data_IF_084487352752
#
_entry.id   IF_084487352752
#
_cell.length_a   1.000
_cell.length_b   1.000
_cell.length_c   1.000
_cell.angle_alpha   90.00
_cell.angle_beta   90.00
_cell.angle_gamma   90.00
#
_symmetry.space_group_name_H-M   'P 1'
#
loop_
_entity.id
_entity.type
_entity.pdbx_description
1 polymer ?
#
# COMPACT_ATOMS: atom_id res chain seq x y z
N UNK A 1 61.90 3.56 -28.62
CA UNK A 1 60.69 3.26 -28.16
C UNK A 1 59.42 2.69 -27.99
N UNK A 2 59.52 1.59 -29.40
CA UNK A 2 58.14 0.52 -29.16
C UNK A 2 58.24 -0.30 -28.22
N UNK A 3 59.85 -0.34 -27.47
CA UNK A 3 60.07 -2.02 -26.50
C UNK A 3 59.15 -0.93 -24.98
N UNK A 4 59.15 0.27 -24.71
CA UNK A 4 58.95 0.70 -24.18
C UNK A 4 57.00 0.95 -23.54
N UNK A 5 56.73 1.23 -24.46
CA UNK A 5 55.02 0.93 -24.83
C UNK A 5 54.21 -0.11 -24.10
N UNK A 6 54.98 -1.28 -25.07
CA UNK A 6 54.69 -2.91 -24.85
C UNK A 6 54.94 -3.42 -23.33
N UNK A 7 55.94 -2.59 -22.68
CA UNK A 7 55.74 -3.13 -21.19
C UNK A 7 54.65 -3.01 -20.69
N UNK A 8 53.99 -1.27 -20.72
CA UNK A 8 53.22 -0.83 -19.87
C UNK A 8 51.71 -1.27 -20.41
N UNK A 9 51.37 -1.71 -21.56
CA UNK A 9 50.14 -2.67 -21.46
C UNK A 9 50.08 -4.04 -20.78
N UNK A 10 51.52 -4.51 -20.69
CA UNK A 10 51.35 -5.67 -19.97
C UNK A 10 50.95 -5.50 -18.45
N UNK A 11 51.36 -4.36 -17.62
CA UNK A 11 51.42 -4.13 -16.86
C UNK A 11 49.85 -3.49 -16.18
N UNK A 12 49.46 -2.44 -16.77
CA UNK A 12 47.91 -2.35 -16.74
C UNK A 12 47.26 -3.61 -16.60
N UNK A 13 47.68 -4.61 -17.44
CA UNK A 13 45.97 -5.59 -17.97
C UNK A 13 45.98 -6.47 -16.31
N UNK A 14 47.48 -6.64 -15.59
CA UNK A 14 47.93 -7.11 -14.23
C UNK A 14 47.08 -6.60 -13.47
N UNK A 15 47.22 -5.41 -13.08
CA UNK A 15 46.89 -4.34 -12.19
C UNK A 15 45.10 -4.28 -12.31
N UNK A 16 44.68 -4.37 -13.42
CA UNK A 16 42.87 -4.48 -13.66
C UNK A 16 42.55 -5.77 -13.43
N UNK A 17 43.08 -6.84 -13.31
CA UNK A 17 42.65 -8.06 -13.33
C UNK A 17 42.58 -8.41 -11.40
N UNK A 18 43.95 -8.02 -10.89
CA UNK A 18 44.21 -8.00 -10.00
C UNK A 18 42.85 -6.96 -9.01
N UNK A 19 42.45 -6.02 -9.23
CA UNK A 19 41.61 -4.96 -8.99
C UNK A 19 40.18 -5.49 -8.63
N UNK A 20 39.83 -5.87 -10.16
CA UNK A 20 38.51 -6.93 -10.48
C UNK A 20 38.55 -7.40 -9.39
N UNK A 21 39.48 -8.65 -9.16
CA UNK A 21 39.57 -10.02 -8.44
C UNK A 21 39.09 -9.17 -6.79
N UNK A 22 40.01 -8.56 -6.77
CA UNK A 22 39.71 -8.18 -5.28
C UNK A 22 38.03 -7.40 -4.75
N UNK A 23 37.65 -6.34 -6.06
CA UNK A 23 36.31 -6.04 -5.73
C UNK A 23 35.27 -6.98 -5.53
N UNK A 24 35.52 -7.84 -6.50
CA UNK A 24 34.87 -9.68 -6.35
C UNK A 24 34.86 -9.92 -5.54
N UNK A 25 35.73 -10.37 -4.71
CA UNK A 25 35.61 -10.80 -3.74
C UNK A 25 35.34 -9.92 -2.35
N UNK A 26 35.37 -8.30 -2.35
CA UNK A 26 34.46 -7.53 -1.87
C UNK A 26 33.06 -7.97 -1.57
N UNK A 27 32.41 -7.97 -3.32
CA UNK A 27 31.11 -7.73 -3.70
C UNK A 27 30.39 -8.58 -2.80
N UNK A 28 31.03 -10.14 -2.52
CA UNK A 28 30.26 -11.40 -2.63
C UNK A 28 30.27 -11.91 -0.84
N UNK A 29 31.83 -10.79 -0.44
CA UNK A 29 31.84 -11.26 1.08
C UNK A 29 30.44 -10.27 1.59
N UNK A 30 30.26 -8.50 1.05
CA UNK A 30 29.36 -7.70 1.54
C UNK A 30 27.91 -8.37 1.47
N UNK A 31 27.43 -8.84 -0.02
CA UNK A 31 26.44 -9.34 -0.14
C UNK A 31 26.02 -10.88 0.65
N UNK A 32 27.03 -11.44 0.99
CA UNK A 32 26.67 -12.29 1.74
C UNK A 32 27.05 -12.15 3.53
N UNK A 33 27.39 -10.96 3.86
CA UNK A 33 26.92 -10.47 4.94
C UNK A 33 25.23 -9.77 5.37
N UNK A 34 24.92 -9.13 4.19
CA UNK A 34 23.46 -8.56 3.94
C UNK A 34 22.71 -10.06 4.14
N UNK A 35 22.80 -10.67 3.19
CA UNK A 35 22.20 -11.87 3.47
C UNK A 35 22.07 -12.63 4.60
N UNK A 36 22.79 -12.52 5.74
CA UNK A 36 22.89 -13.01 7.27
C UNK A 36 22.12 -11.78 7.92
N UNK A 37 22.51 -10.40 7.87
CA UNK A 37 21.65 -9.90 8.43
C UNK A 37 20.42 -9.21 8.42
N UNK A 38 19.64 -9.23 7.01
CA UNK A 38 18.81 -9.12 6.59
C UNK A 38 17.57 -10.52 5.96
N UNK A 39 16.20 -10.45 6.91
CA UNK A 39 15.57 -11.22 7.03
C UNK A 39 14.58 -11.14 5.60
N UNK A 40 14.10 -12.04 4.98
CA UNK A 40 13.29 -12.38 3.98
C UNK A 40 12.00 -11.06 3.45
N UNK A 41 11.77 -10.71 4.46
CA UNK A 41 10.64 -9.51 4.63
C UNK A 41 11.75 -8.10 4.17
N UNK A 42 12.68 -8.30 4.46
CA UNK A 42 13.70 -6.65 4.60
C UNK A 42 14.51 -7.27 2.73
N UNK A 43 14.44 -8.15 2.30
CA UNK A 43 14.75 -8.78 1.38
C UNK A 43 13.17 -8.38 0.00
N UNK A 44 12.37 -8.84 0.49
CA UNK A 44 10.87 -8.50 -0.60
C UNK A 44 10.91 -7.03 -0.54
N UNK A 45 10.92 -6.64 0.54
CA UNK A 45 10.20 -4.48 0.35
C UNK A 45 11.44 -3.62 0.29
N UNK A 46 12.58 -3.87 0.77
CA UNK A 46 14.04 -3.20 0.44
C UNK A 46 14.88 -3.87 -0.17
N UNK A 47 14.59 -4.50 -0.89
CA UNK A 47 15.76 -4.98 -2.10
C UNK A 47 16.71 -4.14 -3.02
N UNK A 48 15.96 -2.87 -3.03
CA UNK A 48 16.77 -1.85 -4.17
C UNK A 48 17.58 -1.03 -3.21
N UNK A 49 17.27 -1.26 -1.71
CA UNK A 49 17.77 0.00 -0.71
C UNK A 49 19.15 -0.66 -0.42
N UNK A 50 19.03 -2.01 -0.13
CA UNK A 50 19.85 -3.17 0.27
C UNK A 50 21.27 -3.22 -0.83
N UNK A 51 20.55 -3.43 -2.02
CA UNK A 51 21.52 -3.78 -3.09
C UNK A 51 22.08 -2.28 -3.46
N UNK A 52 21.44 -1.32 -3.54
CA UNK A 52 22.06 -0.14 -3.51
C UNK A 52 23.58 0.46 -2.35
N UNK A 53 22.95 -0.07 -1.26
CA UNK A 53 23.70 0.46 -0.27
C UNK A 53 24.86 -0.51 -0.19
N UNK A 54 25.13 -1.90 -0.76
CA UNK A 54 25.86 -2.81 -1.12
C UNK A 54 27.13 -2.52 -2.30
N UNK A 55 26.23 -1.69 -3.31
CA UNK A 55 26.65 -1.82 -4.33
C UNK A 55 27.76 -0.28 -3.90
N UNK A 56 27.21 0.81 -3.68
CA UNK A 56 27.99 2.20 -2.95
C UNK A 56 29.56 1.66 -2.43
N UNK A 57 28.96 0.23 -1.58
CA UNK A 57 30.33 0.05 -0.44
C UNK A 57 30.90 -0.41 -1.45
N UNK A 58 30.56 -1.41 -2.39
CA UNK A 58 31.29 -2.08 -3.24
C UNK A 58 32.10 -1.09 -3.64
N UNK A 59 31.69 0.36 -4.50
CA UNK A 59 32.04 1.35 -5.42
C UNK A 59 33.22 1.74 -4.73
N UNK A 60 32.97 1.64 -3.46
CA UNK A 60 34.06 2.92 -1.73
C UNK A 60 35.01 1.86 -1.17
N UNK A 61 35.02 0.73 -1.87
CA UNK A 61 36.07 -0.32 -0.81
C UNK A 61 37.37 0.08 -0.93
N UNK A 62 37.60 0.79 -1.58
CA UNK A 62 39.30 1.31 -1.53
C UNK A 62 39.57 2.66 -0.42
N UNK A 63 38.37 3.58 -0.21
CA UNK A 63 37.96 3.95 0.59
C UNK A 63 38.12 3.59 2.42
N UNK A 64 37.77 2.50 2.76
CA UNK A 64 37.78 1.68 3.67
C UNK A 64 39.21 0.87 4.06
N UNK A 65 39.88 0.75 3.22
CA UNK A 65 41.21 0.27 3.48
C UNK A 65 41.44 0.91 4.38
N UNK A 66 41.34 2.31 4.96
CA UNK A 66 41.47 3.40 6.30
C UNK A 66 40.64 2.46 7.41
N UNK A 67 39.65 2.18 7.24
CA UNK A 67 38.60 1.78 8.57
C UNK A 67 38.49 0.49 7.76
N UNK A 68 38.91 -0.51 7.94
CA UNK A 68 39.08 -2.10 7.62
C UNK A 68 37.99 -2.73 8.26
N UNK A 69 37.73 -2.25 9.60
CA UNK A 69 36.61 -2.91 10.09
C UNK A 69 35.26 -3.34 9.55
N UNK A 70 34.86 -1.97 8.60
CA UNK A 70 33.57 -1.16 7.84
C UNK A 70 33.34 -1.84 6.86
N UNK A 71 34.64 -3.10 6.54
CA UNK A 71 34.63 -4.33 5.80
C UNK A 71 34.34 -5.51 6.14
N UNK A 72 34.59 -5.90 7.49
CA UNK A 72 34.68 -7.00 8.10
C UNK A 72 33.34 -7.20 8.63
N UNK A 73 32.61 -5.72 9.29
CA UNK A 73 31.63 -5.99 9.77
C UNK A 73 30.82 -4.88 9.61
N UNK A 74 29.96 -4.79 7.92
CA UNK A 74 29.39 -3.51 7.61
C UNK A 74 28.10 -3.36 8.53
N UNK A 75 28.26 -2.25 9.26
CA UNK A 75 26.94 -1.76 10.15
C UNK A 75 26.31 -1.61 8.59
N UNK A 76 25.21 -2.39 8.32
CA UNK A 76 24.12 -1.55 7.82
C UNK A 76 23.04 -1.43 8.74
N UNK A 77 22.82 -0.09 8.86
CA UNK A 77 21.85 0.63 9.80
C UNK A 77 20.85 0.84 8.55
N UNK A 78 19.78 -0.29 8.54
CA UNK A 78 18.62 0.32 7.90
C UNK A 78 17.56 1.25 8.59
N UNK A 79 17.29 1.97 8.75
CA UNK A 79 16.02 2.79 9.46
C UNK A 79 14.86 2.60 8.60
N UNK A 80 14.09 1.73 9.62
CA UNK A 80 12.87 1.38 8.54
C UNK A 80 12.19 2.69 8.83
N UNK A 81 11.37 2.87 7.20
CA UNK A 81 10.15 4.23 7.16
C UNK A 81 10.66 5.84 7.27
N UNK A 82 12.30 5.97 7.22
CA UNK A 82 13.02 7.13 6.69
C UNK A 82 12.08 7.58 5.28
N UNK A 83 11.66 6.89 4.15
CA UNK A 83 11.19 7.63 2.87
C UNK A 83 9.89 7.96 2.29
N UNK A 84 9.07 6.48 3.52
CA UNK A 84 7.61 6.61 2.94
C UNK A 84 6.86 5.69 3.61
N UNK A 85 6.21 6.67 5.03
CA UNK A 85 5.20 6.47 5.86
C UNK A 85 4.57 4.89 6.51
N UNK A 86 5.33 3.94 6.59
CA UNK A 86 4.79 2.78 7.24
C UNK A 86 6.39 1.36 6.34
N UNK A 87 6.60 0.76 7.54
CA UNK A 87 7.77 -0.13 7.29
C UNK A 87 7.12 -1.47 6.65
N UNK A 88 7.03 -1.58 5.41
CA UNK A 88 6.60 -3.00 4.68
C UNK A 88 6.88 -3.98 5.51
N UNK A 89 8.77 -4.28 5.97
CA UNK A 89 9.45 -5.15 6.26
C UNK A 89 8.38 -5.35 7.54
N UNK A 90 8.45 -4.80 8.42
CA UNK A 90 7.89 -5.23 9.89
C UNK A 90 6.20 -5.06 9.82
N UNK A 91 5.63 -4.71 8.68
CA UNK A 91 4.33 -5.01 8.61
C UNK A 91 3.85 -6.73 8.15
N UNK A 92 4.95 -6.84 7.49
CA UNK A 92 4.95 -8.17 6.46
C UNK A 92 5.34 -9.35 7.59
N UNK A 93 6.20 -8.73 9.04
CA UNK A 93 6.31 -9.60 10.44
C UNK A 93 5.21 -10.17 11.00
N UNK A 94 4.88 -8.56 11.39
CA UNK A 94 3.78 -8.81 12.06
C UNK A 94 2.52 -9.60 11.37
N UNK A 95 2.14 -9.30 10.48
CA UNK A 95 1.37 -10.28 9.48
C UNK A 95 1.71 -11.88 9.36
N UNK A 96 2.44 -12.14 9.18
CA UNK A 96 2.88 -13.40 9.68
C UNK A 96 3.55 -14.06 11.15
N UNK A 97 3.23 -13.47 11.92
CA UNK A 97 3.58 -13.77 13.02
C UNK A 97 1.97 -14.06 13.67
N UNK A 98 1.23 -13.00 12.82
CA UNK A 98 -0.22 -12.79 13.43
C UNK A 98 -1.06 -14.39 12.80
N UNK A 99 -0.52 -14.93 11.18
CA UNK A 99 -0.65 -15.82 10.73
C UNK A 99 -0.15 -17.31 11.26
N UNK A 100 0.85 -17.09 11.94
CA UNK A 100 1.40 -18.42 12.60
C UNK A 100 0.48 -18.86 14.22
N UNK A 101 0.06 -17.66 14.81
CA UNK A 101 -1.18 -17.49 16.13
C UNK A 101 -1.77 -16.59 16.43
N UNK A 102 -2.34 -16.92 15.23
CA UNK A 102 -4.07 -15.70 15.17
C UNK A 102 -4.52 -15.98 16.90
N UNK A 103 -4.32 -14.73 17.41
CA UNK A 103 -5.36 -14.68 18.97
C UNK A 103 -6.69 -15.27 18.75
N UNK A 104 -7.62 -15.70 19.32
CA UNK A 104 -9.06 -15.95 19.34
C UNK A 104 -9.80 -15.01 19.37
N UNK A 105 -11.14 -15.14 18.57
CA UNK A 105 -12.07 -13.91 18.43
C UNK A 105 -13.01 -14.19 19.15
N UNK A 106 -13.62 -13.06 19.66
CA UNK A 106 -15.01 -13.07 20.34
C UNK A 106 -15.97 -13.03 19.89
N UNK A 107 -17.61 -14.08 20.15
CA UNK A 107 -18.81 -13.31 19.63
C UNK A 107 -19.26 -12.29 19.33
N UNK A 108 -18.85 -10.93 18.98
CA UNK A 108 -18.73 -9.71 18.68
C UNK A 108 -17.53 -8.99 18.01
N UNK A 109 -17.32 -8.38 17.14
CA UNK A 109 -16.03 -7.64 16.54
C UNK A 109 -15.94 -6.29 16.65
N UNK A 110 -14.78 -5.08 16.92
CA UNK A 110 -15.57 -4.14 16.77
C UNK A 110 -13.95 -3.66 16.04
N UNK A 111 -14.52 -3.10 14.64
CA UNK A 111 -13.65 -2.02 13.43
C UNK A 111 -13.91 -0.66 14.17
N UNK A 112 -12.53 0.19 14.07
CA UNK A 112 -12.11 1.13 14.48
C UNK A 112 -11.12 1.81 13.60
N UNK A 113 -10.72 2.89 13.62
CA UNK A 113 -9.65 3.47 12.76
C UNK A 113 -9.46 3.82 11.49
N UNK A 114 -8.37 3.05 10.92
CA UNK A 114 -7.68 3.21 9.37
C UNK A 114 -7.71 1.84 8.93
N UNK A 115 -8.86 1.63 7.81
CA UNK A 115 -8.25 0.35 7.05
C UNK A 115 -8.53 0.88 5.87
N UNK A 116 -6.91 0.53 4.98
CA UNK A 116 -7.21 1.14 3.31
C UNK A 116 -7.82 2.57 3.36
N UNK A 117 -8.17 2.82 2.11
CA UNK A 117 -8.89 3.86 2.11
C UNK A 117 -10.32 4.01 2.52
N UNK A 118 -10.58 3.79 4.00
CA UNK A 118 -11.62 3.46 4.62
C UNK A 118 -11.41 4.12 5.70
N UNK A 119 -11.96 5.54 6.42
CA UNK A 119 -11.64 6.73 7.41
C UNK A 119 -13.32 5.78 8.43
N UNK A 120 -12.89 5.50 9.07
CA UNK A 120 -13.64 5.29 10.59
C UNK A 120 -13.63 5.88 11.45
N UNK A 121 -14.36 7.14 11.60
CA UNK A 121 -14.17 7.84 12.74
C UNK A 121 -15.08 7.39 14.10
N UNK A 122 -16.21 6.33 13.98
CA UNK A 122 -16.90 5.37 15.08
C UNK A 122 -16.44 3.98 15.24
N UNK A 123 -17.15 3.43 16.08
CA UNK A 123 -16.88 1.73 16.42
C UNK A 123 -18.04 1.41 15.58
N UNK A 124 -17.61 0.48 14.64
CA UNK A 124 -18.65 -0.62 14.21
C UNK A 124 -18.37 -1.73 14.91
N UNK A 125 -19.52 -2.47 15.66
CA UNK A 125 -19.84 -3.57 15.96
C UNK A 125 -20.70 -4.79 14.94
N UNK A 126 -19.75 -5.63 14.83
CA UNK A 126 -20.62 -7.18 14.11
C UNK A 126 -20.54 -8.52 14.77
N UNK A 127 -21.61 -9.01 14.70
CA UNK A 127 -21.81 -10.55 14.82
C UNK A 127 -20.19 -11.07 14.27
N UNK A 128 -19.12 -12.01 14.86
CA UNK A 128 -18.31 -12.67 14.20
C UNK A 128 -18.72 -13.57 13.43
N UNK A 129 -20.28 -14.87 13.53
CA UNK A 129 -20.65 -15.23 13.07
C UNK A 129 -20.76 -14.97 11.12
N UNK A 130 -21.75 -13.59 11.32
CA UNK A 130 -21.69 -12.79 10.33
C UNK A 130 -21.01 -12.46 9.55
N UNK A 131 -19.84 -11.76 10.09
CA UNK A 131 -18.20 -11.99 9.42
C UNK A 131 -18.16 -12.75 8.83
N UNK A 132 -17.91 -13.89 9.45
CA UNK A 132 -17.32 -15.44 9.19
C UNK A 132 -18.23 -15.56 7.86
N UNK A 133 -19.61 -15.32 7.35
CA UNK A 133 -19.91 -16.00 6.45
C UNK A 133 -19.81 -15.41 5.08
N UNK A 134 -19.94 -13.86 4.84
CA UNK A 134 -19.57 -12.75 4.77
C UNK A 134 -18.50 -12.91 3.90
N UNK A 135 -17.41 -13.26 4.90
CA UNK A 135 -15.57 -13.40 3.89
C UNK A 135 -15.85 -14.43 3.42
N UNK A 136 -16.33 -16.06 3.56
CA UNK A 136 -16.64 -16.85 2.99
C UNK A 136 -17.25 -16.67 1.77
N UNK A 137 -18.12 -15.62 1.79
CA UNK A 137 -19.00 -15.64 0.36
C UNK A 137 -18.01 -14.85 -0.32
N UNK A 138 -17.42 -13.74 -0.09
CA UNK A 138 -16.44 -12.95 -0.66
C UNK A 138 -15.49 -13.85 -1.22
N UNK A 139 -14.48 -14.72 -0.80
CA UNK A 139 -14.09 -15.34 -1.06
C UNK A 139 -14.01 -16.17 -1.90
N UNK A 140 -15.17 -16.81 -2.01
CA UNK A 140 -15.89 -17.50 -3.39
C UNK A 140 -15.94 -16.70 -4.60
N UNK A 141 -16.50 -15.25 -4.28
CA UNK A 141 -16.38 -14.38 -5.44
C UNK A 141 -14.98 -13.83 -6.17
N UNK A 142 -14.30 -13.51 -5.38
CA UNK A 142 -13.24 -13.55 -5.64
C UNK A 142 -11.72 -13.81 -4.76
N UNK A 143 -11.30 -15.07 -4.75
CA UNK A 143 -9.67 -16.02 -4.53
C UNK A 143 -8.81 -15.01 -4.57
N UNK A 144 -8.42 -13.90 -5.06
CA UNK A 144 -7.29 -13.40 -5.78
C UNK A 144 -6.99 -12.53 -4.63
N UNK A 145 -8.08 -11.65 -3.67
CA UNK A 145 -8.10 -10.70 -2.81
C UNK A 145 -7.72 -11.20 -1.58
N UNK A 146 -6.28 -10.33 -1.19
CA UNK A 146 -5.34 -10.57 -0.54
C UNK A 146 -5.95 -10.16 0.89
N UNK A 147 -5.49 -11.35 2.13
CA UNK A 147 -5.98 -11.00 2.62
C UNK A 147 -7.13 -11.63 3.44
N UNK A 148 -7.98 -11.76 2.96
CA UNK A 148 -9.20 -12.37 3.01
C UNK A 148 -9.40 -13.95 3.63
N UNK A 149 -8.44 -14.12 3.20
CA UNK A 149 -8.00 -16.25 4.31
C UNK A 149 -7.95 -15.89 5.19
N UNK A 150 -6.73 -14.68 5.36
CA UNK A 150 -6.49 -14.47 7.23
C UNK A 150 -7.41 -14.16 7.88
N UNK A 151 -8.39 -13.68 7.27
CA UNK A 151 -9.56 -12.98 7.92
C UNK A 151 -10.52 -14.03 8.27
N UNK A 152 -10.53 -15.17 7.48
CA UNK A 152 -11.55 -16.31 7.37
C UNK A 152 -11.10 -17.28 8.21
N UNK A 153 -9.86 -17.43 8.22
CA UNK A 153 -9.22 -18.42 9.33
C UNK A 153 -9.09 -17.80 11.11
N UNK A 154 -9.18 -16.22 11.15
CA UNK A 154 -9.28 -15.74 12.65
C UNK A 154 -10.49 -15.76 12.76
N UNK A 155 -11.27 -15.63 11.89
CA UNK A 155 -12.87 -15.46 12.58
C UNK A 155 -13.49 -17.36 12.77
N UNK A 156 -12.76 -18.16 11.75
CA UNK A 156 -12.70 -19.38 12.08
C UNK A 156 -12.59 -19.94 13.87
N UNK A 157 -11.26 -19.08 14.84
CA UNK A 157 -11.12 -19.43 16.08
C UNK A 157 -12.06 -18.39 16.74
N UNK A 158 -13.28 -18.31 16.43
CA UNK A 158 -14.02 -17.70 17.65
C UNK A 158 -14.23 -18.51 18.98
N UNK A 159 -14.79 -17.67 19.84
CA UNK A 159 -14.62 -18.78 20.74
C UNK A 159 -15.73 -17.55 21.92
N UNK A 160 -16.94 -17.95 21.54
CA UNK A 160 -18.07 -17.20 22.13
C UNK A 160 -18.01 -17.24 23.81
N UNK A 161 -17.29 -17.58 24.39
CA UNK A 161 -16.68 -17.61 26.26
C UNK A 161 -16.42 -16.36 25.69
N UNK A 162 -15.47 -15.56 24.93
CA UNK A 162 -15.32 -14.43 25.00
C UNK A 162 -16.32 -12.95 25.12
N UNK A 163 -16.95 -12.72 26.18
CA UNK A 163 -17.72 -11.90 26.29
C UNK A 163 -17.52 -10.50 26.01
N UNK A 164 -16.30 -10.22 25.73
CA UNK A 164 -15.25 -9.19 25.43
C UNK A 164 -15.86 -8.73 24.00
N UNK A 165 -15.95 -7.40 23.45
CA UNK A 165 -15.75 -7.55 21.58
C UNK A 165 -14.28 -7.43 21.17
N UNK A 166 -13.86 -7.91 20.25
CA UNK A 166 -12.51 -8.43 20.26
C UNK A 166 -12.37 -7.06 19.00
N UNK A 167 -11.19 -6.28 18.78
CA UNK A 167 -10.89 -5.36 18.02
C UNK A 167 -10.52 -5.66 16.65
N UNK A 168 -10.59 -5.62 15.25
CA UNK A 168 -10.20 -6.27 13.86
C UNK A 168 -8.83 -5.76 14.19
N UNK A 169 -7.97 -7.00 13.52
CA UNK A 169 -6.24 -6.14 13.27
C UNK A 169 -6.56 -5.70 12.57
N UNK A 170 -5.45 -4.68 12.14
CA UNK A 170 -5.38 -3.34 10.91
C UNK A 170 -4.75 -4.31 10.17
N UNK A 171 -3.89 -5.41 10.72
CA UNK A 171 -3.45 -5.93 9.78
C UNK A 171 -3.56 -7.46 8.68
N UNK A 172 -5.30 -7.34 8.63
CA UNK A 172 -6.12 -8.09 7.98
C UNK A 172 -6.66 -7.40 6.55
N UNK A 173 -5.92 -7.26 6.02
CA UNK A 173 -5.87 -6.24 4.20
C UNK A 173 -7.36 -6.54 3.99
N UNK A 174 -8.27 -5.55 3.87
CA UNK A 174 -9.33 -5.42 2.71
C UNK A 174 -10.65 -6.63 3.77
N UNK A 175 -10.28 -6.29 5.02
CA UNK A 175 -11.57 -6.46 5.99
C UNK A 175 -12.71 -5.06 5.94
N UNK A 176 -12.29 -3.86 5.30
CA UNK A 176 -13.21 -2.96 5.38
C UNK A 176 -13.56 -3.18 4.01
N UNK A 177 -13.54 -4.35 3.46
CA UNK A 177 -14.18 -4.87 2.13
C UNK A 177 -15.51 -6.18 2.90
N UNK A 178 -15.18 -6.79 3.68
CA UNK A 178 -16.48 -7.64 4.56
C UNK A 178 -17.20 -6.45 5.22
N UNK A 179 -16.88 -5.45 6.13
CA UNK A 179 -17.58 -4.70 6.74
C UNK A 179 -18.38 -3.56 5.97
N UNK A 180 -18.18 -3.34 4.22
CA UNK A 180 -18.77 -2.97 4.10
C UNK A 180 -20.18 -3.72 3.06
N UNK A 181 -19.99 -4.88 2.88
CA UNK A 181 -21.17 -6.13 3.00
C UNK A 181 -22.17 -6.02 3.41
N UNK A 182 -21.44 -6.16 5.22
CA UNK A 182 -22.32 -6.31 6.07
C UNK A 182 -23.36 -4.67 6.10
N UNK A 183 -22.58 -4.21 5.65
CA UNK A 183 -23.19 -2.70 6.35
C UNK A 183 -24.02 -2.71 4.92
N UNK A 184 -23.69 -2.76 3.91
CA UNK A 184 -24.84 -2.81 2.84
C UNK A 184 -26.30 -3.68 3.06
N UNK A 185 -25.92 -4.72 3.73
CA UNK A 185 -26.81 -5.82 3.94
C UNK A 185 -27.51 -5.41 5.42
N UNK A 186 -27.28 -4.30 6.23
CA UNK A 186 -28.09 -3.75 7.52
C UNK A 186 -27.74 -5.06 8.28
N UNK A 187 -26.35 -5.39 8.22
CA UNK A 187 -26.00 -6.47 9.19
C UNK A 187 -25.30 -5.40 10.22
N UNK A 188 -25.34 -5.42 12.18
CA UNK A 188 -24.51 -4.90 12.60
C UNK A 188 -25.00 -3.33 13.60
N UNK A 189 -24.16 -3.12 14.49
CA UNK A 189 -24.22 -1.52 14.19
C UNK A 189 -23.09 -0.78 14.64
N UNK A 190 -23.48 0.54 14.87
CA UNK A 190 -22.54 0.96 15.11
C UNK A 190 -22.67 2.26 15.79
N UNK A 191 -21.84 2.79 17.01
CA UNK A 191 -21.57 3.39 18.00
C UNK A 191 -20.74 4.92 17.43
N UNK A 192 -21.56 6.16 17.84
CA UNK A 192 -21.27 7.50 17.14
C UNK A 192 -20.57 7.60 18.40
N UNK A 193 -19.14 8.48 17.95
CA UNK A 193 -18.39 8.90 19.29
C UNK A 193 -18.60 10.34 19.91
N UNK A 194 -19.56 10.82 19.06
CA UNK A 194 -20.20 12.50 19.75
C UNK A 194 -21.07 11.81 20.59
N UNK A 195 -22.34 11.60 20.18
CA UNK A 195 -23.16 11.03 20.61
C UNK A 195 -23.62 9.74 21.64
N UNK A 196 -22.22 9.24 21.75
CA UNK A 196 -21.99 8.02 22.42
C UNK A 196 -23.18 7.26 22.80
N UNK A 197 -24.14 6.88 21.65
CA UNK A 197 -24.91 5.98 21.07
C UNK A 197 -25.09 5.09 20.04
N UNK A 198 -25.45 4.01 20.34
CA UNK A 198 -25.04 2.91 19.57
C UNK A 198 -26.64 2.60 18.68
N UNK A 199 -26.41 2.96 17.50
CA UNK A 199 -27.47 2.74 16.55
C UNK A 199 -26.88 1.05 15.46
N UNK A 200 -28.40 0.89 15.26
CA UNK A 200 -28.81 0.07 14.15
C UNK A 200 -28.04 0.20 12.72
N UNK A 201 -27.09 -0.97 12.06
CA UNK A 201 -26.79 -0.44 10.68
C UNK A 201 -27.90 0.18 9.49
N UNK A 202 -28.95 -0.23 10.01
CA UNK A 202 -30.38 0.09 9.28
C UNK A 202 -30.67 1.93 9.47
N UNK A 203 -30.13 1.93 10.76
CA UNK A 203 -30.56 3.76 10.86
C UNK A 203 -29.52 4.80 10.65
N UNK A 204 -28.67 4.18 10.01
CA UNK A 204 -27.43 4.79 9.62
C UNK A 204 -27.42 5.46 7.94
N UNK A 205 -27.71 7.02 7.88
CA UNK A 205 -27.92 7.65 6.86
C UNK A 205 -26.44 7.58 6.08
N UNK A 206 -26.78 7.15 4.83
CA UNK A 206 -25.54 7.29 3.85
C UNK A 206 -25.96 8.16 3.08
N UNK A 207 -25.03 8.82 2.23
CA UNK A 207 -24.44 10.58 1.69
C UNK A 207 -23.43 9.94 0.74
N UNK A 208 -23.57 10.43 -0.39
CA UNK A 208 -22.33 10.42 -1.76
C UNK A 208 -22.28 11.72 -2.14
N UNK A 209 -20.72 11.72 -2.54
CA UNK A 209 -19.80 13.27 -2.25
C UNK A 209 -19.41 12.50 -3.74
N UNK A 210 -19.31 13.63 -4.72
CA UNK A 210 -18.26 13.28 -5.82
C UNK A 210 -17.57 14.61 -5.48
N UNK A 211 -16.28 14.02 -5.36
CA UNK A 211 -15.31 15.35 -5.15
C UNK A 211 -14.17 14.42 -6.51
N UNK A 212 -13.81 15.47 -7.54
CA UNK A 212 -12.77 15.64 -8.61
C UNK A 212 -12.94 16.69 -9.24
N UNK A 213 -12.46 17.13 -9.92
CA UNK A 213 -11.90 18.47 -11.06
C UNK A 213 -12.55 17.67 -12.39
N UNK A 214 -13.63 18.46 -13.15
CA UNK A 214 -14.04 17.02 -14.21
C UNK A 214 -12.85 17.09 -15.33
N UNK A 215 -11.66 17.27 -15.24
CA UNK A 215 -10.34 17.22 -16.04
C UNK A 215 -9.76 15.51 -16.66
N UNK A 216 -9.97 14.84 -15.57
CA UNK A 216 -9.46 13.35 -15.85
C UNK A 216 -9.75 12.26 -14.72
N UNK A 217 -10.36 12.44 -13.86
CA UNK A 217 -10.55 11.40 -12.40
C UNK A 217 -11.69 11.71 -11.55
N UNK A 218 -13.12 11.40 -11.29
CA UNK A 218 -13.67 11.46 -10.28
C UNK A 218 -13.62 10.49 -9.34
N UNK A 219 -13.71 10.76 -8.03
CA UNK A 219 -13.85 10.15 -6.95
C UNK A 219 -14.91 10.21 -6.17
N UNK A 220 -15.80 9.26 -6.46
CA UNK A 220 -16.92 8.96 -5.45
C UNK A 220 -17.08 8.81 -4.16
N UNK A 221 -17.78 9.59 -3.02
CA UNK A 221 -17.05 9.07 -2.20
C UNK A 221 -18.38 8.85 -1.16
N UNK A 222 -18.38 7.81 -0.16
CA UNK A 222 -19.47 7.29 0.22
C UNK A 222 -19.32 7.74 1.62
N UNK A 223 -20.60 8.28 2.88
CA UNK A 223 -20.39 8.58 3.88
C UNK A 223 -21.82 8.39 4.76
N UNK A 224 -21.18 7.85 5.69
CA UNK A 224 -21.86 7.07 6.68
C UNK A 224 -21.99 7.95 8.00
N UNK A 225 -23.64 8.30 8.08
CA UNK A 225 -23.59 9.14 9.45
C UNK A 225 -25.28 8.91 10.03
N UNK A 226 -24.50 9.13 11.67
CA UNK A 226 -25.65 9.24 12.31
C UNK A 226 -26.88 9.64 12.50
N UNK A 227 -27.90 9.35 12.60
CA UNK A 227 -29.01 10.14 12.64
C UNK A 227 -29.20 11.54 13.21
N UNK A 228 -28.17 12.51 14.27
CA UNK A 228 -27.70 13.12 14.10
C UNK A 228 -26.92 14.24 13.43
N UNK A 229 -26.74 13.16 12.37
CA UNK A 229 -25.47 13.97 11.20
C UNK A 229 -24.36 14.11 11.54
N UNK A 230 -23.47 13.69 12.94
CA UNK A 230 -22.49 13.14 12.39
C UNK A 230 -21.74 11.74 11.92
N UNK A 231 -20.44 12.29 11.33
CA UNK A 231 -19.77 11.43 10.53
C UNK A 231 -19.59 9.99 11.26
N UNK A 232 -19.64 9.09 10.98
CA UNK A 232 -19.55 7.56 11.69
C UNK A 232 -18.23 7.30 10.36
N UNK A 233 -18.02 7.18 9.25
CA UNK A 233 -17.18 6.48 8.21
C UNK A 233 -16.73 7.04 6.61
N UNK A 234 -16.21 7.17 6.67
CA UNK A 234 -16.17 7.87 5.03
C UNK A 234 -15.26 6.50 3.83
N UNK A 235 -15.41 6.63 2.86
CA UNK A 235 -14.78 5.66 2.26
C UNK A 235 -14.76 6.17 0.79
N UNK A 236 -13.53 5.67 -0.21
CA UNK A 236 -13.83 5.78 -1.40
C UNK A 236 -14.91 4.57 -2.28
N UNK A 237 -15.72 4.97 -2.41
CA UNK A 237 -16.53 3.93 -3.28
C UNK A 237 -16.46 3.32 -4.61
N UNK A 238 -16.30 4.71 -5.79
CA UNK A 238 -15.70 4.30 -6.82
C UNK A 238 -14.82 5.32 -7.35
N UNK A 239 -13.81 5.02 -8.64
CA UNK A 239 -12.88 5.67 -9.07
C UNK A 239 -13.42 5.76 -11.14
N UNK A 240 -13.83 6.89 -10.59
CA UNK A 240 -14.10 7.23 -12.22
C UNK A 240 -13.31 7.73 -13.01
N UNK A 241 -12.75 7.14 -14.35
CA UNK A 241 -11.75 7.42 -15.17
C UNK A 241 -12.46 7.22 -16.45
N UNK A 242 -12.73 8.75 -16.50
CA UNK A 242 -13.19 9.56 -17.99
C UNK A 242 -11.86 9.55 -18.98
N UNK A 243 -11.85 8.64 -20.48
CA UNK A 243 -11.63 9.42 -21.65
C UNK A 243 -11.44 10.44 -21.74
N UNK A 244 -10.33 11.31 -22.01
CA UNK A 244 -10.18 12.68 -22.24
C UNK A 244 -10.74 12.47 -24.03
N UNK A 245 -11.15 13.74 -23.95
CA UNK A 245 -12.28 13.61 -25.37
C UNK A 245 -10.62 13.89 -26.10
N UNK A 246 -10.82 12.77 -27.35
CA UNK A 246 -10.01 12.67 -28.50
C UNK A 246 -9.90 14.19 -28.89
N UNK A 247 -8.77 14.63 -28.54
CA UNK A 247 -9.42 16.27 -29.22
C UNK A 247 -9.58 16.14 -30.82
N UNK A 248 -10.88 16.49 -31.20
CA UNK A 248 -11.02 16.43 -32.44
C UNK A 248 -10.40 17.07 -33.45
N UNK A 249 -9.29 16.44 -34.77
CA UNK A 249 -8.58 17.24 -35.52
C UNK A 249 -9.03 18.22 -36.08
N UNK A 250 -8.06 18.98 -35.32
CA UNK A 250 -8.23 20.72 -35.47
C UNK A 250 -8.83 20.51 -36.95
N UNK A 251 -9.99 20.97 -37.64
CA UNK A 251 -10.59 20.66 -38.78
C UNK A 251 -9.87 21.94 -39.73
N UNK A 252 -8.96 22.01 -40.20
CA UNK A 252 -8.54 22.62 -41.43
C UNK A 252 -9.16 23.78 -41.85
N UNK A 253 -9.62 24.92 -40.90
CA UNK A 253 -10.30 26.49 -41.71
C UNK A 253 -9.95 26.43 -42.47
N UNK A 254 -10.61 25.95 -43.60
CA UNK A 254 -10.81 26.27 -45.09
C UNK A 254 -11.35 27.41 -45.54
N UNK A 255 -10.51 28.18 -45.29
CA UNK A 255 -11.13 29.53 -45.46
C UNK A 255 -12.36 30.11 -46.46
N UNK A 256 -13.03 30.20 -45.35
CA UNK A 256 -14.50 30.96 -45.88
C UNK A 256 -14.22 32.34 -46.36
N UNK A 257 -14.30 32.50 -47.72
CA UNK A 257 -14.34 33.89 -48.17
C UNK A 257 -14.97 35.02 -47.52
N UNK A 258 -14.82 36.16 -47.20
CA UNK A 258 -15.51 37.27 -46.89
C UNK A 258 -16.99 36.99 -48.41
N UNK A 259 -17.94 36.68 -47.77
CA UNK A 259 -19.21 36.54 -48.16
C UNK A 259 -19.67 38.58 -48.13
N UNK A 260 -19.06 39.35 -49.24
CA UNK A 260 -19.75 40.92 -49.59
C UNK A 260 -21.54 40.64 -49.51
N UNK A 261 -22.02 41.03 -48.16
CA UNK A 261 -23.27 41.38 -47.99
C UNK A 261 -23.12 42.38 -47.04
N UNK A 262 -22.89 43.07 -47.45
CA UNK A 262 -22.90 44.65 -46.61
C UNK A 262 -23.97 45.33 -47.42
N UNK A 263 -25.31 45.54 -46.82
CA UNK A 263 -26.06 46.76 -47.18
C UNK A 263 -27.54 45.57 -47.25
N UNK A 264 -28.18 45.80 -46.11
CA UNK A 264 -29.76 46.46 -46.96
C UNK A 264 -30.32 46.85 -45.48
N UNK A 265 -30.11 48.00 -44.72
CA UNK A 265 -30.89 49.14 -44.78
C UNK A 265 -31.03 48.87 -43.24
N UNK A 266 -30.93 50.24 -42.65
CA UNK A 266 -31.71 51.05 -41.66
C UNK A 266 -32.76 51.87 -41.98
N UNK A 267 -34.35 51.40 -41.97
CA UNK A 267 -35.15 52.20 -41.92
C UNK A 267 -36.55 51.55 -41.75
#
# INVERSE_FOLDING_TARGET
>A
MKGYLMSIEVTAGWAVSAYSGVALMVCVRLLYAASRKYDWADWQFNRDQILNKVMLRVFLWPFFLVAPRQLINPAFDFKPGEFCGADGAELARKRTGFMDNPPPCGSTISVTGMHGWTNIKGEFLFPASAAHEFALKKWREDRKLPGLRGAIWWLGLRNDDLGEKTPVPEILLNFDRIVHDMIDAGVGQARCPECNRIYAVTEIVSETSNTGSQACCSTVWKFLKCPENHDLMSYEYMRLYFKRPEAAPASEEKGTKPSLIAKFLQG
#
